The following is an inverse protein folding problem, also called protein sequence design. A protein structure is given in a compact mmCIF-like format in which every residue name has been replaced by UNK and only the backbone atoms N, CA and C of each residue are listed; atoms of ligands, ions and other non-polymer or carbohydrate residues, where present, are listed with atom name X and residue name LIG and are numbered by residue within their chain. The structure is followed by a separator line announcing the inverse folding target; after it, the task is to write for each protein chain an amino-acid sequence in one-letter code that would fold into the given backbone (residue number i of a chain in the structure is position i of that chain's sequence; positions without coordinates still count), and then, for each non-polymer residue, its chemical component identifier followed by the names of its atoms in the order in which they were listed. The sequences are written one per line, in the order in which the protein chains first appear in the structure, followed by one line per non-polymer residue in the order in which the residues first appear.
data_IF_067653097176
#
_entry.id   IF_067653097176
#
_cell.length_a   1.000
_cell.length_b   1.000
_cell.length_c   1.000
_cell.angle_alpha   90.00
_cell.angle_beta   90.00
_cell.angle_gamma   90.00
#
_symmetry.space_group_name_H-M   'P 1'
#
loop_
_entity.id
_entity.type
_entity.pdbx_description
1 polymer ?
#
# COMPACT_ATOMS: atom_id res chain seq x y z
N UNK A 1 -27.25 -3.99 -10.67
CA UNK A 1 -27.29 -5.19 -12.49
C UNK A 1 -26.17 -5.77 -11.83
N UNK A 2 -26.72 -7.35 -12.47
CA UNK A 2 -24.71 -8.14 -12.48
C UNK A 2 -23.94 -8.43 -13.25
N UNK A 3 -22.36 -8.63 -12.39
CA UNK A 3 -21.32 -8.33 -13.38
C UNK A 3 -21.45 -8.93 -14.94
N UNK A 4 -21.28 -8.52 -15.99
CA UNK A 4 -21.34 -9.12 -16.85
C UNK A 4 -19.57 -10.51 -17.35
N UNK A 5 -20.42 -11.17 -17.84
CA UNK A 5 -18.82 -12.85 -17.82
C UNK A 5 -19.12 -13.57 -17.30
N UNK A 6 -18.19 -14.87 -17.96
CA UNK A 6 -17.95 -16.22 -17.40
C UNK A 6 -17.66 -16.29 -15.94
N UNK A 7 -16.65 -15.41 -15.47
CA UNK A 7 -16.02 -15.21 -14.32
C UNK A 7 -15.95 -14.21 -13.64
N UNK A 8 -17.49 -13.19 -12.84
CA UNK A 8 -17.59 -11.84 -12.90
C UNK A 8 -16.16 -12.31 -11.13
N UNK A 9 -16.16 -12.75 -10.27
CA UNK A 9 -15.37 -12.75 -9.22
C UNK A 9 -13.86 -12.13 -9.62
N UNK A 10 -13.38 -12.18 -10.66
CA UNK A 10 -11.91 -12.16 -10.65
C UNK A 10 -12.00 -10.13 -11.15
N UNK A 11 -13.00 -9.72 -11.75
CA UNK A 11 -12.98 -8.13 -11.57
C UNK A 11 -13.46 -7.55 -10.00
N UNK A 12 -13.18 -8.08 -8.82
CA UNK A 12 -13.14 -7.54 -7.73
C UNK A 12 -11.70 -7.15 -6.80
N UNK A 13 -11.83 -5.56 -6.45
CA UNK A 13 -10.25 -5.44 -5.39
C UNK A 13 -9.94 -6.87 -4.18
N UNK A 14 -10.61 -7.69 -4.11
CA UNK A 14 -10.47 -8.79 -2.99
C UNK A 14 -9.33 -9.61 -4.22
N UNK A 15 -10.39 -9.82 -4.95
CA UNK A 15 -9.54 -11.24 -6.08
C UNK A 15 -8.07 -10.29 -6.67
N UNK A 16 -8.15 -9.57 -7.34
CA UNK A 16 -6.87 -8.26 -7.53
C UNK A 16 -5.52 -8.11 -6.59
N UNK A 17 -6.14 -7.94 -4.75
CA UNK A 17 -5.49 -7.77 -3.97
C UNK A 17 -4.81 -9.01 -3.66
N UNK A 18 -5.34 -10.70 -3.73
CA UNK A 18 -4.36 -11.49 -3.37
C UNK A 18 -3.38 -12.24 -4.48
N UNK A 19 -3.18 -11.04 -5.53
CA UNK A 19 -2.18 -11.82 -6.45
C UNK A 19 -0.99 -11.38 -5.42
N UNK A 20 0.00 -12.54 -5.05
CA UNK A 20 1.30 -12.85 -4.59
C UNK A 20 1.96 -12.16 -5.39
N UNK A 21 2.26 -11.98 -6.99
CA UNK A 21 3.22 -12.12 -7.35
C UNK A 21 3.31 -10.04 -7.71
N UNK A 22 4.61 -9.38 -7.22
CA UNK A 22 5.17 -8.23 -7.39
C UNK A 22 6.13 -8.02 -8.17
N UNK A 23 6.20 -7.63 -9.18
CA UNK A 23 7.73 -7.59 -10.18
C UNK A 23 8.56 -6.74 -9.95
N UNK A 24 9.98 -6.94 -9.90
CA UNK A 24 10.98 -6.09 -9.50
C UNK A 24 11.14 -5.20 -10.42
N UNK A 25 11.53 -3.69 -10.47
CA UNK A 25 11.52 -2.48 -10.98
C UNK A 25 12.27 -2.38 -11.87
N UNK A 26 13.10 -3.62 -12.24
CA UNK A 26 13.89 -4.02 -13.89
C UNK A 26 13.03 -4.34 -14.77
N UNK A 27 11.80 -4.94 -14.34
CA UNK A 27 10.71 -5.73 -15.41
C UNK A 27 10.24 -4.84 -15.56
N UNK A 28 9.99 -4.22 -17.18
CA UNK A 28 9.36 -3.02 -17.56
C UNK A 28 8.53 -3.90 -18.83
N UNK A 29 8.84 -4.73 -19.54
CA UNK A 29 7.88 -5.63 -20.33
C UNK A 29 7.76 -6.84 -20.07
N UNK A 30 6.45 -7.70 -20.28
CA UNK A 30 6.37 -9.06 -20.69
C UNK A 30 5.61 -9.42 -21.26
N UNK A 31 5.86 -10.41 -21.78
CA UNK A 31 5.12 -10.92 -22.90
C UNK A 31 5.03 -12.17 -22.88
N UNK A 32 3.31 -12.48 -22.86
CA UNK A 32 3.11 -14.17 -22.88
C UNK A 32 2.58 -15.00 -24.21
N UNK A 33 3.61 -15.63 -24.79
CA UNK A 33 2.95 -16.52 -25.83
C UNK A 33 2.79 -17.68 -25.79
N UNK A 34 1.76 -17.94 -25.81
CA UNK A 34 0.56 -19.58 -25.41
C UNK A 34 -0.04 -20.22 -26.63
N UNK A 35 0.09 -21.33 -26.74
CA UNK A 35 -1.03 -21.75 -27.96
C UNK A 35 -2.87 -22.00 -27.34
N UNK A 36 -3.12 -21.80 -28.14
CA UNK A 36 -4.90 -21.89 -28.12
C UNK A 36 -5.48 -23.45 -28.24
N UNK A 37 -4.67 -24.65 -28.82
CA UNK A 37 -4.93 -25.86 -28.83
C UNK A 37 -3.76 -26.66 -28.35
N UNK A 38 -4.17 -28.07 -27.82
CA UNK A 38 -3.12 -28.88 -27.40
C UNK A 38 -3.70 -28.83 -25.89
N UNK A 39 -3.22 -29.73 -25.39
CA UNK A 39 -3.55 -30.26 -23.52
C UNK A 39 -2.32 -29.18 -23.27
N UNK A 40 -0.59 -29.43 -23.91
CA UNK A 40 0.28 -29.34 -22.87
C UNK A 40 0.75 -27.78 -22.55
N UNK A 41 -0.43 -26.75 -23.05
CA UNK A 41 -0.51 -25.46 -22.99
C UNK A 41 -1.89 -25.26 -22.27
N UNK A 42 -2.31 -26.00 -21.59
CA UNK A 42 -3.78 -25.73 -20.66
C UNK A 42 -3.22 -24.77 -19.81
N UNK A 43 -1.99 -25.10 -18.70
CA UNK A 43 -1.90 -24.13 -17.73
C UNK A 43 -1.28 -23.14 -18.05
N UNK A 44 -0.56 -22.89 -19.66
CA UNK A 44 -0.68 -21.52 -19.97
C UNK A 44 -1.55 -20.87 -20.08
N UNK A 45 -2.46 -20.54 -20.78
CA UNK A 45 -4.25 -20.08 -20.83
C UNK A 45 -4.79 -19.96 -19.88
N UNK A 46 -4.74 -20.79 -18.42
CA UNK A 46 -5.19 -20.45 -17.41
C UNK A 46 -4.51 -19.59 -16.57
N UNK A 47 -2.89 -19.10 -17.27
CA UNK A 47 -2.28 -18.48 -16.30
C UNK A 47 -2.73 -17.00 -17.39
N UNK A 48 -2.73 -16.74 -18.33
CA UNK A 48 -2.84 -15.76 -19.51
C UNK A 48 -4.00 -14.78 -19.00
N UNK A 49 -5.02 -15.74 -18.77
CA UNK A 49 -6.78 -14.86 -18.30
C UNK A 49 -5.88 -13.47 -17.00
N UNK A 50 -5.25 -14.02 -15.83
CA UNK A 50 -4.65 -13.17 -15.21
C UNK A 50 -3.45 -12.17 -15.40
N UNK A 51 -3.29 -12.03 -16.38
CA UNK A 51 -1.94 -11.27 -16.90
C UNK A 51 -2.18 -10.37 -17.93
N UNK A 52 -1.94 -9.32 -18.18
CA UNK A 52 -1.79 -7.93 -18.88
C UNK A 52 -0.90 -7.27 -18.50
N UNK A 53 -0.51 -7.02 -19.88
CA UNK A 53 -0.01 -5.28 -20.19
C UNK A 53 0.83 -5.52 -21.82
N UNK A 54 0.78 -4.22 -22.32
CA UNK A 54 1.90 -4.08 -22.99
C UNK A 54 3.09 -2.82 -23.12
N UNK A 55 3.58 -2.37 -23.60
CA UNK A 55 3.99 -2.74 -24.79
C UNK A 55 6.14 -2.00 -24.80
N UNK A 56 6.52 -2.13 -25.93
CA UNK A 56 8.29 -2.61 -25.88
C UNK A 56 8.63 -0.72 -26.30
N UNK A 57 9.99 -0.78 -26.27
CA UNK A 57 11.20 -1.09 -26.72
C UNK A 57 12.47 -1.26 -25.56
N UNK A 58 13.21 -2.08 -25.73
CA UNK A 58 14.60 -2.22 -25.80
C UNK A 58 15.20 -1.62 -24.83
N UNK A 59 15.77 -2.43 -23.78
CA UNK A 59 17.32 -2.47 -23.83
C UNK A 59 17.67 -4.01 -22.56
N UNK A 60 18.88 -4.41 -22.94
CA UNK A 60 19.53 -5.53 -21.88
C UNK A 60 18.73 -6.60 -21.07
N UNK A 61 18.85 -7.89 -21.02
CA UNK A 61 18.87 -8.83 -19.86
C UNK A 61 17.23 -9.67 -20.68
N UNK A 62 17.62 -10.06 -21.31
CA UNK A 62 15.85 -10.98 -21.87
C UNK A 62 15.92 -12.20 -21.02
N UNK A 63 14.86 -12.22 -20.45
CA UNK A 63 14.55 -13.59 -19.43
C UNK A 63 13.71 -14.75 -20.39
N UNK A 64 14.04 -15.24 -20.87
CA UNK A 64 12.75 -16.99 -21.61
C UNK A 64 12.84 -17.66 -20.49
N UNK A 65 11.28 -17.58 -20.06
CA UNK A 65 11.21 -18.43 -18.76
C UNK A 65 10.06 -19.47 -19.97
N UNK A 66 10.00 -20.56 -20.28
CA UNK A 66 9.40 -21.94 -20.76
C UNK A 66 8.13 -22.08 -19.80
N UNK A 67 7.10 -22.35 -20.45
CA UNK A 67 5.70 -22.58 -19.72
C UNK A 67 5.16 -24.24 -20.02
N UNK A 68 5.92 -24.71 -21.13
CA UNK A 68 4.79 -26.01 -21.47
C UNK A 68 5.24 -27.60 -20.64
N UNK A 69 3.30 -28.03 -20.35
CA UNK A 69 3.81 -28.81 -19.27
C UNK A 69 3.50 -28.58 -18.05
N UNK A 70 3.64 -27.08 -17.43
CA UNK A 70 3.15 -26.99 -16.72
C UNK A 70 2.04 -26.38 -15.76
N UNK A 71 2.05 -26.41 -14.52
CA UNK A 71 0.38 -25.91 -13.85
C UNK A 71 0.62 -24.46 -13.59
N UNK A 72 -0.54 -23.91 -13.76
CA UNK A 72 -0.72 -22.32 -13.17
C UNK A 72 0.31 -21.74 -11.80
N UNK A 73 0.08 -22.83 -11.26
CA UNK A 73 0.68 -22.64 -10.33
C UNK A 73 2.30 -22.98 -10.18
N UNK A 74 2.55 -23.88 -10.33
CA UNK A 74 4.04 -23.67 -10.58
C UNK A 74 4.66 -22.30 -11.69
N UNK A 75 3.88 -22.13 -12.85
CA UNK A 75 4.48 -20.81 -13.76
C UNK A 75 4.45 -19.67 -12.98
N UNK A 76 3.00 -19.36 -11.69
CA UNK A 76 3.37 -18.23 -11.24
C UNK A 76 4.76 -18.29 -9.99
N UNK A 77 4.86 -19.18 -9.87
CA UNK A 77 5.75 -19.59 -8.19
C UNK A 77 6.89 -19.53 -8.98
N UNK A 78 7.34 -19.87 -10.42
CA UNK A 78 8.47 -19.90 -11.31
C UNK A 78 8.86 -18.29 -11.37
N UNK A 79 7.87 -17.42 -11.84
CA UNK A 79 7.99 -16.34 -12.16
C UNK A 79 8.46 -15.46 -11.19
N UNK A 80 7.39 -15.86 -9.98
CA UNK A 80 7.90 -15.37 -8.20
C UNK A 80 9.24 -15.41 -8.23
N UNK A 81 9.79 -16.56 -8.59
CA UNK A 81 11.04 -16.77 -7.87
C UNK A 81 12.28 -16.12 -8.59
N UNK A 82 11.82 -15.67 -9.89
CA UNK A 82 13.42 -15.36 -10.48
C UNK A 82 12.75 -13.90 -10.79
N UNK A 83 11.85 -12.96 -10.72
CA UNK A 83 11.34 -11.87 -11.09
C UNK A 83 10.49 -10.72 -10.09
N UNK A 84 10.20 -11.71 -9.02
CA UNK A 84 9.39 -11.27 -8.22
C UNK A 84 10.19 -10.62 -7.12
N UNK A 85 9.98 -9.30 -6.33
CA UNK A 85 10.33 -8.69 -5.18
C UNK A 85 9.75 -9.68 -3.98
N UNK A 86 11.37 -9.83 -3.06
CA UNK A 86 11.10 -10.11 -1.98
C UNK A 86 10.58 -9.83 -1.19
N UNK A 87 9.83 -10.31 -0.08
CA UNK A 87 8.83 -9.12 1.09
C UNK A 87 9.93 -8.14 2.14
N UNK A 88 9.61 -7.47 1.39
CA UNK A 88 10.39 -5.98 1.49
C UNK A 88 9.38 -5.51 2.97
N UNK A 89 10.17 -5.63 4.34
CA UNK A 89 9.11 -4.54 4.95
C UNK A 89 9.15 -3.47 5.03
N UNK A 90 8.24 -2.99 4.68
CA UNK A 90 7.85 -1.40 4.45
C UNK A 90 7.71 -0.90 5.25
N UNK A 91 9.04 0.35 5.98
CA UNK A 91 9.62 0.64 7.13
C UNK A 91 7.91 1.90 7.47
N UNK A 92 7.80 1.76 8.26
CA UNK A 92 6.34 2.84 9.06
C UNK A 92 6.82 3.96 9.00
N UNK A 93 6.31 4.51 8.39
CA UNK A 93 5.84 5.75 7.58
C UNK A 93 5.71 6.72 8.48
N UNK A 94 4.90 6.11 9.56
CA UNK A 94 4.06 6.65 10.28
C UNK A 94 4.66 6.39 11.96
N UNK A 95 5.03 7.24 12.34
CA UNK A 95 6.17 6.98 13.75
C UNK A 95 4.43 6.73 15.17
N UNK A 96 4.20 6.46 15.81
CA UNK A 96 3.49 6.87 16.86
C UNK A 96 3.84 7.77 17.81
N UNK A 97 5.13 8.10 18.07
CA UNK A 97 4.91 9.52 18.75
C UNK A 97 4.91 10.77 18.01
N UNK A 98 4.53 11.31 16.70
CA UNK A 98 4.59 12.49 15.97
C UNK A 98 2.81 12.69 16.32
N UNK A 99 2.75 13.80 15.96
CA UNK A 99 1.27 14.76 16.55
C UNK A 99 1.27 15.02 15.52
N UNK A 100 -0.25 15.71 14.87
CA UNK A 100 -0.57 15.90 13.68
C UNK A 100 -2.39 15.57 13.46
N UNK A 101 -2.99 16.37 12.14
CA UNK A 101 -4.35 15.55 12.00
C UNK A 101 -4.50 14.31 11.98
N UNK A 102 -6.04 14.04 12.09
CA UNK A 102 -6.21 12.44 12.35
C UNK A 102 -6.28 11.40 11.14
N UNK A 103 -5.44 11.97 9.72
CA UNK A 103 -5.75 11.59 8.60
C UNK A 103 -4.30 10.78 8.58
N UNK A 104 -3.45 11.11 9.11
CA UNK A 104 -2.01 11.18 9.06
C UNK A 104 -1.72 10.34 10.72
N UNK A 105 -1.93 10.62 11.96
CA UNK A 105 -1.59 10.85 13.26
C UNK A 105 -2.43 10.13 13.85
N UNK A 106 -1.99 9.34 15.16
CA UNK A 106 -2.99 8.64 15.66
C UNK A 106 -3.55 9.85 16.77
N UNK A 107 -2.87 10.96 16.98
CA UNK A 107 -3.06 12.13 18.29
C UNK A 107 -2.98 13.55 17.28
N UNK A 108 -3.82 14.46 17.75
CA UNK A 108 -3.35 15.58 17.08
C UNK A 108 -3.15 16.41 18.62
N UNK A 109 -3.15 16.93 19.24
CA UNK A 109 -2.30 17.32 20.59
C UNK A 109 -2.39 16.46 21.73
N UNK A 110 -0.90 17.08 22.33
CA UNK A 110 -0.11 16.31 23.99
C UNK A 110 -1.51 16.43 24.72
N UNK A 111 -3.04 17.43 24.96
CA UNK A 111 -3.73 17.36 25.49
C UNK A 111 -4.56 15.75 25.59
N UNK A 112 -4.46 15.04 24.77
CA UNK A 112 -5.25 13.51 24.47
C UNK A 112 -4.65 12.62 25.39
N UNK A 113 -3.13 13.34 26.01
CA UNK A 113 -2.49 12.19 26.78
C UNK A 113 -2.78 12.64 28.60
N UNK A 114 -3.40 11.72 28.86
CA UNK A 114 -3.10 11.58 30.46
C UNK A 114 -2.23 12.02 31.17
N UNK A 115 -2.73 12.91 32.46
CA UNK A 115 -1.18 13.34 33.28
C UNK A 115 -1.17 14.77 32.69
N UNK A 116 -1.17 14.83 31.09
CA UNK A 116 -0.81 16.36 30.46
C UNK A 116 -2.36 16.99 30.84
N UNK A 117 -1.40 18.89 30.42
CA UNK A 117 -2.60 19.52 30.51
C UNK A 117 -3.56 19.99 29.72
N UNK A 118 -5.06 19.60 30.28
CA UNK A 118 -6.07 19.57 29.31
C UNK A 118 -6.47 20.91 27.93
N UNK A 119 -6.75 20.68 26.76
CA UNK A 119 -6.72 21.86 26.22
C UNK A 119 -7.92 22.69 26.77
N UNK A 120 -7.74 24.56 26.73
CA UNK A 120 -8.30 25.67 27.39
C UNK A 120 -9.65 25.55 26.50
N UNK A 121 -10.05 25.10 25.63
CA UNK A 121 -11.05 24.75 25.13
C UNK A 121 -12.44 23.74 25.42
N UNK A 122 -11.80 23.13 26.71
CA UNK A 122 -12.31 21.97 27.14
C UNK A 122 -12.62 22.10 28.54
N UNK A 123 -11.03 22.70 28.87
CA UNK A 123 -11.75 23.03 30.67
C UNK A 123 -10.32 24.80 31.04
N UNK A 124 -11.46 25.52 31.06
CA UNK A 124 -10.61 26.95 31.40
C UNK A 124 -9.35 26.06 32.61
N UNK A 125 -8.10 27.00 32.03
CA UNK A 125 -7.02 26.94 32.83
C UNK A 125 -7.33 28.00 34.31
N UNK A 126 -6.55 27.99 35.12
CA UNK A 126 -6.80 28.78 36.07
C UNK A 126 -6.55 29.80 35.53
N UNK A 127 -6.95 30.90 36.66
CA UNK A 127 -6.60 32.36 36.01
C UNK A 127 -5.55 32.50 36.12
N UNK A 128 -4.27 32.12 37.03
CA UNK A 128 -2.76 32.28 37.50
C UNK A 128 -2.56 31.81 35.95
N UNK A 129 -2.54 30.91 35.01
CA UNK A 129 -2.30 31.17 33.79
C UNK A 129 -2.30 31.83 32.76
N UNK A 130 -3.69 32.57 32.70
CA UNK A 130 -4.51 33.21 31.70
C UNK A 130 -3.28 34.58 31.43
N UNK A 131 -3.07 34.71 30.51
CA UNK A 131 -2.50 36.26 29.63
C UNK A 131 -3.26 37.35 30.29
N UNK A 132 -4.13 37.70 30.40
CA UNK A 132 -4.92 38.82 30.57
C UNK A 132 -4.87 38.99 32.63
N UNK A 133 -4.53 37.96 33.10
CA UNK A 133 -4.15 38.27 34.79
C UNK A 133 -2.70 38.77 34.61
N UNK A 134 -1.99 37.51 33.95
CA UNK A 134 -0.92 37.83 34.16
C UNK A 134 -0.61 39.79 33.80
N UNK A 135 -0.86 39.93 32.50
CA UNK A 135 -0.71 41.48 32.32
C UNK A 135 -1.41 42.57 32.99
N UNK A 136 -2.30 42.23 33.68
CA UNK A 136 -2.72 43.15 34.64
C UNK A 136 -2.42 42.92 36.19
N UNK A 137 -1.47 41.67 36.45
CA UNK A 137 -0.80 42.13 37.76
C UNK A 137 0.67 43.05 37.50
N UNK A 138 1.33 42.78 36.24
CA UNK A 138 2.19 43.29 35.60
C UNK A 138 1.84 45.09 35.82
N UNK A 139 0.80 45.33 35.35
CA UNK A 139 0.56 46.91 35.10
C UNK A 139 0.10 47.24 36.58
N UNK A 140 0.02 46.73 37.32
CA UNK A 140 -0.53 47.31 39.04
C UNK A 140 1.17 47.49 40.08
N UNK A 141 1.95 46.34 39.46
CA UNK A 141 3.64 46.40 39.48
C UNK A 141 4.35 47.42 39.00
N UNK A 142 4.21 48.70 39.03
CA UNK A 142 5.30 49.33 38.01
C UNK A 142 6.45 49.90 38.50
N UNK A 143 7.89 48.73 38.32
CA UNK A 143 8.88 48.90 38.26
C UNK A 143 9.31 49.88 37.86
#
# INVERSE_FOLDING_TARGET
MPMKGRFPIRRTLQYLSQGDVVFKDTVKVMTVNYNIHGPRSEGARSAVITVFTNLAPKYHDQVLVDVEEKTNTEITQHIKKILGKRKELKMKLRHPATFGPRKYHLRECMCEIEGQIPCPGRVPLPKEMTGKYKAAMKDSDPS
#
